data_IF_638218351746
#
_entry.id   IF_638218351746
#
_cell.length_a   1.000
_cell.length_b   1.000
_cell.length_c   1.000
_cell.angle_alpha   90.00
_cell.angle_beta   90.00
_cell.angle_gamma   90.00
#
_symmetry.space_group_name_H-M   'P 1'
#
loop_
_entity.id
_entity.type
_entity.pdbx_description
1 polymer ?
#
# COMPACT_ATOMS: atom_id res chain seq x y z
N UNK A 1 46.35 10.34 51.86
CA UNK A 1 46.41 10.14 50.66
C UNK A 1 45.19 9.25 49.80
N UNK A 2 44.63 9.04 50.66
CA UNK A 2 43.21 7.80 50.52
C UNK A 2 42.16 8.41 50.33
N UNK A 3 41.50 9.58 50.69
CA UNK A 3 40.38 10.10 50.88
C UNK A 3 39.97 10.86 49.56
N UNK A 4 41.15 11.53 49.04
CA UNK A 4 41.02 12.29 47.83
C UNK A 4 40.63 11.66 46.60
N UNK A 5 41.19 10.53 46.62
CA UNK A 5 41.23 9.40 44.95
C UNK A 5 39.56 8.65 45.25
N UNK A 6 39.21 8.52 46.45
CA UNK A 6 37.41 8.37 46.41
C UNK A 6 36.35 9.33 45.95
N UNK A 7 37.23 10.49 45.87
CA UNK A 7 35.67 11.70 45.77
C UNK A 7 36.23 12.01 44.39
N UNK A 8 37.72 11.61 43.71
CA UNK A 8 37.86 11.62 42.07
C UNK A 8 36.86 10.72 41.38
N UNK A 9 36.95 9.37 42.13
CA UNK A 9 36.20 8.18 41.03
C UNK A 9 34.50 8.28 41.29
N UNK A 10 34.35 9.04 42.36
CA UNK A 10 32.95 9.10 42.49
C UNK A 10 32.59 10.59 41.66
N UNK A 11 33.64 11.34 41.39
CA UNK A 11 33.13 12.59 40.42
C UNK A 11 33.66 11.92 39.14
N UNK A 12 34.51 11.24 38.52
CA UNK A 12 34.80 10.40 37.43
C UNK A 12 33.21 9.47 36.99
N UNK A 13 32.62 8.91 37.78
CA UNK A 13 31.41 8.22 37.19
C UNK A 13 30.25 8.70 36.55
N UNK A 14 30.11 10.35 37.35
CA UNK A 14 29.27 10.99 36.69
C UNK A 14 29.21 11.24 35.72
N UNK A 15 30.72 11.85 34.96
CA UNK A 15 31.13 12.16 33.87
C UNK A 15 30.69 11.15 32.51
N UNK A 16 30.56 10.03 32.92
CA UNK A 16 30.40 8.80 31.22
C UNK A 16 29.13 8.79 30.59
N UNK A 17 28.23 9.25 31.56
CA UNK A 17 26.77 8.67 30.79
C UNK A 17 25.50 9.65 30.82
N UNK A 18 26.15 10.92 29.92
CA UNK A 18 25.27 11.83 29.13
C UNK A 18 25.85 11.84 27.26
N UNK A 19 25.97 10.21 27.30
CA UNK A 19 26.07 9.90 25.25
C UNK A 19 24.52 10.05 24.86
N UNK A 20 23.53 11.48 25.83
CA UNK A 20 22.57 11.48 24.99
C UNK A 20 22.42 11.37 23.97
N UNK A 21 22.99 10.52 22.86
CA UNK A 21 22.53 10.18 21.28
C UNK A 21 20.37 10.88 21.20
N UNK A 22 19.85 11.30 21.91
CA UNK A 22 18.22 12.13 21.62
C UNK A 22 18.41 11.80 20.18
N UNK A 23 17.20 10.30 19.63
CA UNK A 23 16.85 10.38 18.92
C UNK A 23 15.84 11.43 18.78
N UNK A 24 16.34 12.55 17.32
CA UNK A 24 15.44 13.37 17.26
C UNK A 24 13.81 13.30 16.21
N UNK A 25 13.57 12.52 15.93
CA UNK A 25 12.72 12.60 14.86
C UNK A 25 12.34 11.11 14.73
N UNK A 26 10.29 11.03 14.45
CA UNK A 26 10.10 9.81 14.32
C UNK A 26 9.26 10.21 12.94
N UNK A 27 9.47 9.34 11.91
CA UNK A 27 8.73 9.34 10.59
C UNK A 27 8.11 7.88 10.47
N UNK A 28 7.23 7.60 10.12
CA UNK A 28 6.28 6.35 9.46
C UNK A 28 5.11 6.27 9.13
N UNK A 29 5.07 5.24 8.89
CA UNK A 29 3.22 4.82 8.34
C UNK A 29 3.01 4.16 9.82
N UNK A 30 1.23 4.26 10.35
CA UNK A 30 0.89 3.69 11.36
C UNK A 30 0.28 2.71 10.73
N UNK A 31 -0.37 1.60 11.41
CA UNK A 31 -0.84 0.35 11.20
C UNK A 31 -1.60 0.33 10.25
N UNK A 32 -2.93 1.57 10.25
CA UNK A 32 -3.91 1.30 9.47
C UNK A 32 -3.47 2.10 8.05
N UNK A 33 -2.39 2.99 8.21
CA UNK A 33 -2.06 3.11 6.83
C UNK A 33 -1.52 1.67 5.73
N UNK A 34 -0.49 1.09 6.89
CA UNK A 34 0.07 -0.05 6.39
C UNK A 34 -0.93 -1.02 6.19
N UNK A 35 -1.83 -1.20 6.92
CA UNK A 35 -2.74 -2.10 6.59
C UNK A 35 -3.60 -1.44 4.92
N UNK A 36 -3.82 -0.52 4.55
CA UNK A 36 -4.73 0.39 3.45
C UNK A 36 -3.42 0.37 2.37
N UNK A 37 -2.48 0.21 2.40
CA UNK A 37 -1.38 -0.14 1.01
C UNK A 37 -0.79 -0.92 1.10
N UNK A 38 -0.67 -2.00 2.24
CA UNK A 38 0.23 -2.84 1.95
C UNK A 38 -0.48 -4.64 2.17
N UNK A 39 -1.22 -4.22 3.01
CA UNK A 39 -2.48 -5.21 3.45
C UNK A 39 -1.38 -6.14 5.22
N UNK A 40 -0.74 -5.12 5.28
CA UNK A 40 -0.26 -5.63 7.01
C UNK A 40 -0.40 -5.44 7.85
N UNK A 41 -0.68 -5.98 8.93
CA UNK A 41 -0.95 -5.48 10.53
C UNK A 41 0.80 -4.92 11.30
N UNK A 42 1.00 -3.95 11.07
CA UNK A 42 2.68 -3.29 11.35
C UNK A 42 2.61 -1.98 11.24
N UNK A 43 3.45 -1.24 11.76
CA UNK A 43 4.07 -0.03 11.49
C UNK A 43 5.06 0.13 11.08
N UNK A 44 5.49 1.09 10.04
CA UNK A 44 6.67 1.23 8.98
C UNK A 44 7.16 2.13 9.27
N UNK A 45 8.66 2.10 9.83
CA UNK A 45 9.10 3.68 10.21
C UNK A 45 10.27 3.62 9.52
N UNK A 46 10.23 5.21 9.20
CA UNK A 46 11.03 5.72 7.82
C UNK A 46 12.57 6.10 8.74
N UNK A 47 12.21 7.20 9.54
CA UNK A 47 12.94 7.33 10.97
C UNK A 47 12.48 6.77 12.12
N UNK A 48 13.54 5.94 12.73
CA UNK A 48 12.93 5.26 13.93
C UNK A 48 14.35 6.07 14.58
N UNK A 49 14.11 7.22 16.10
CA UNK A 49 14.93 7.84 17.15
C UNK A 49 15.60 8.45 16.01
N UNK A 50 15.31 9.20 15.19
CA UNK A 50 16.33 9.70 14.72
C UNK A 50 17.72 8.86 13.88
N UNK A 51 17.34 7.50 13.43
CA UNK A 51 17.90 6.96 12.38
C UNK A 51 16.91 6.46 11.43
N UNK A 52 17.68 6.93 10.33
CA UNK A 52 16.97 6.76 8.98
C UNK A 52 16.88 5.23 8.49
N UNK A 53 15.95 4.62 7.77
CA UNK A 53 16.00 3.02 7.25
C UNK A 53 16.13 3.52 5.78
N UNK A 54 17.14 3.39 5.41
CA UNK A 54 17.50 3.75 3.93
C UNK A 54 16.71 2.83 3.02
N UNK A 55 16.71 1.02 4.04
CA UNK A 55 16.30 0.15 3.01
C UNK A 55 14.44 0.24 2.77
N UNK A 56 13.87 1.43 4.01
CA UNK A 56 12.81 1.61 3.78
C UNK A 56 12.26 2.36 2.62
N UNK A 57 13.14 3.52 3.03
CA UNK A 57 12.98 4.35 1.58
C UNK A 57 13.14 3.84 0.11
N UNK A 58 14.21 3.28 0.02
CA UNK A 58 14.59 2.37 -1.30
C UNK A 58 13.21 1.45 -2.17
N UNK A 59 12.24 1.21 -1.21
CA UNK A 59 11.16 0.45 -1.09
C UNK A 59 10.04 1.47 -1.68
N UNK A 60 9.81 0.94 -3.03
CA UNK A 60 8.17 2.02 -4.19
C UNK A 60 7.43 0.98 -3.70
N UNK A 61 6.55 1.45 -2.51
CA UNK A 61 5.32 0.93 -2.32
C UNK A 61 4.04 1.59 -3.36
N UNK A 62 3.72 0.35 -4.00
CA UNK A 62 2.50 0.96 -4.82
C UNK A 62 1.22 1.21 -4.56
N UNK A 63 1.07 2.47 -4.66
CA UNK A 63 -0.48 2.98 -4.52
C UNK A 63 -1.58 2.30 -5.71
N UNK A 64 -2.36 1.89 -4.38
CA UNK A 64 -3.54 1.25 -5.84
C UNK A 64 -4.51 2.56 -5.81
N UNK A 65 -5.57 1.81 -6.72
CA UNK A 65 -6.19 3.08 -8.16
C UNK A 65 -7.59 3.78 -6.84
N UNK A 66 -8.00 2.89 -6.42
CA UNK A 66 -8.93 3.01 -5.11
C UNK A 66 -8.20 3.81 -4.17
N UNK A 67 -7.00 3.99 -3.89
CA UNK A 67 -6.43 4.85 -2.66
C UNK A 67 -6.16 6.30 -2.80
N UNK A 68 -6.92 7.48 -2.34
CA UNK A 68 -7.16 8.67 -2.87
C UNK A 68 -6.06 9.44 -2.19
N UNK A 69 -5.47 9.12 -1.23
CA UNK A 69 -4.16 10.14 -0.26
C UNK A 69 -3.40 8.84 0.16
N UNK A 70 -2.18 9.66 0.98
CA UNK A 70 -0.90 8.76 1.74
C UNK A 70 -1.22 9.55 3.24
N UNK A 71 -0.97 8.90 4.07
CA UNK A 71 -0.49 9.60 5.30
C UNK A 71 1.00 8.84 6.12
N UNK A 72 1.33 9.92 6.71
CA UNK A 72 2.48 10.08 7.21
C UNK A 72 2.57 10.58 8.04
N UNK A 73 2.77 9.91 9.47
CA UNK A 73 2.98 10.18 10.80
C UNK A 73 4.20 10.99 11.14
N UNK A 74 4.52 11.46 11.82
CA UNK A 74 5.74 12.35 12.56
C UNK A 74 5.44 13.08 13.87
N UNK A 75 6.46 12.66 14.23
CA UNK A 75 7.55 13.69 15.82
C UNK A 75 8.03 14.25 15.83
N UNK A 76 8.75 15.12 16.52
CA UNK A 76 10.26 16.32 17.04
C UNK A 76 10.08 14.89 18.37
N UNK A 77 11.22 14.88 18.41
CA UNK A 77 11.69 13.87 19.98
C UNK A 77 12.56 14.79 20.24
N UNK A 78 13.00 15.47 19.69
CA UNK A 78 14.22 16.96 20.18
C UNK A 78 13.67 17.95 21.67
N UNK A 79 12.89 17.96 21.56
CA UNK A 79 12.09 18.80 22.67
C UNK A 79 11.69 19.97 21.96
N UNK A 80 11.78 20.21 20.81
CA UNK A 80 11.33 21.28 20.28
C UNK A 80 10.89 21.40 18.62
N UNK A 81 10.30 21.93 18.02
CA UNK A 81 9.89 21.70 16.71
C UNK A 81 10.43 22.03 15.70
N UNK A 82 10.94 21.11 14.67
CA UNK A 82 11.92 21.09 13.69
C UNK A 82 11.77 21.63 12.27
N UNK A 83 12.33 22.16 11.51
CA UNK A 83 12.44 22.99 10.65
C UNK A 83 12.16 22.34 9.54
N UNK A 84 10.44 22.03 8.70
CA UNK A 84 10.69 21.64 7.13
C UNK A 84 10.79 21.59 5.71
N UNK A 85 11.16 20.98 5.25
CA UNK A 85 10.57 21.51 3.43
C UNK A 85 10.35 20.37 2.61
N UNK A 86 8.61 20.26 2.20
CA UNK A 86 8.20 19.07 1.47
C UNK A 86 8.23 19.19 0.05
N UNK A 87 8.81 18.90 -1.20
CA UNK A 87 8.87 18.73 -2.36
C UNK A 87 7.92 17.85 -2.99
N UNK A 88 7.57 17.96 -3.75
CA UNK A 88 6.44 16.44 -4.57
C UNK A 88 6.10 16.72 -5.99
N UNK A 89 6.85 15.48 -6.62
CA UNK A 89 6.93 15.82 -8.34
C UNK A 89 6.47 14.81 -8.66
N UNK A 90 5.66 14.53 -10.06
CA UNK A 90 5.24 14.05 -10.72
C UNK A 90 5.69 13.46 -11.90
N UNK A 91 6.06 12.01 -12.34
CA UNK A 91 6.35 12.11 -13.81
C UNK A 91 4.89 12.43 -15.26
N UNK A 92 3.56 12.49 -14.93
CA UNK A 92 3.01 12.49 -15.90
C UNK A 92 1.70 13.20 -14.86
N UNK A 93 1.69 14.86 -15.11
CA UNK A 93 1.07 15.84 -14.57
C UNK A 93 -0.42 16.08 -15.00
N UNK A 94 -0.64 15.12 -15.82
CA UNK A 94 -1.74 15.18 -16.60
C UNK A 94 -2.67 14.14 -16.15
N UNK A 95 -1.90 13.00 -15.79
CA UNK A 95 -2.85 11.92 -15.25
C UNK A 95 -2.95 12.11 -13.53
N UNK A 96 -1.56 12.38 -13.00
CA UNK A 96 -1.94 13.06 -11.74
C UNK A 96 -1.60 14.19 -11.62
N UNK A 97 -2.65 15.09 -11.60
CA UNK A 97 -2.13 16.52 -11.09
C UNK A 97 -1.56 16.50 -9.79
N UNK A 98 -0.78 17.62 -10.10
CA UNK A 98 0.17 18.19 -8.35
C UNK A 98 -1.00 17.91 -7.11
N UNK A 99 -0.40 16.79 -6.72
CA UNK A 99 -0.99 16.55 -5.11
C UNK A 99 -0.94 17.44 -4.10
N UNK A 100 -1.74 17.74 -3.60
CA UNK A 100 -2.30 18.86 -2.46
C UNK A 100 -1.96 17.88 -0.91
N UNK A 101 -1.64 19.12 -0.34
CA UNK A 101 -1.90 17.83 1.57
C UNK A 101 -1.96 19.37 1.89
N UNK A 102 -2.75 18.57 3.10
CA UNK A 102 -3.63 19.00 4.60
C UNK A 102 -2.50 20.10 4.94
N UNK A 103 -1.07 20.18 5.19
CA UNK A 103 -0.29 20.97 5.47
C UNK A 103 0.50 22.11 4.50
N UNK A 104 1.30 22.56 5.21
CA UNK A 104 1.94 24.12 4.26
C UNK A 104 3.48 23.31 3.89
N UNK A 105 3.92 23.35 2.23
CA UNK A 105 5.33 22.57 2.16
C UNK A 105 6.78 23.27 2.82
N UNK A 106 5.91 24.30 3.66
CA UNK A 106 7.45 24.47 4.76
C UNK A 106 6.52 24.88 6.07
N UNK A 107 7.16 24.51 6.59
CA UNK A 107 6.60 24.74 8.33
C UNK A 107 7.64 24.09 9.61
N UNK A 108 7.22 23.52 10.59
CA UNK A 108 7.97 23.14 11.59
C UNK A 108 7.22 21.25 11.90
N UNK A 109 8.25 20.39 11.74
CA UNK A 109 7.57 19.05 12.62
C UNK A 109 7.06 19.56 13.98
N UNK A 110 5.96 18.95 14.70
CA UNK A 110 5.50 18.84 15.94
C UNK A 110 6.05 18.48 17.18
N UNK A 111 6.41 18.48 18.00
CA UNK A 111 6.57 17.74 19.05
C UNK A 111 5.70 16.65 20.06
N UNK A 112 4.30 16.95 19.17
CA UNK A 112 3.20 15.79 19.33
C UNK A 112 3.21 14.99 18.15
N UNK A 113 2.49 14.12 17.87
CA UNK A 113 2.28 12.98 17.19
C UNK A 113 1.07 13.34 16.15
N UNK A 114 1.81 14.10 14.95
CA UNK A 114 1.21 14.28 13.71
C UNK A 114 0.64 13.40 12.88
N UNK A 115 -0.34 13.39 12.16
CA UNK A 115 -0.39 12.85 10.56
C UNK A 115 -1.05 13.56 9.79
N UNK A 116 -0.02 14.17 9.01
CA UNK A 116 -0.56 15.02 7.68
C UNK A 116 -0.69 13.83 6.37
N UNK A 117 -1.47 14.17 5.70
CA UNK A 117 -1.61 13.45 4.11
C UNK A 117 -1.85 14.41 2.99
N UNK A 118 -1.59 13.59 2.24
CA UNK A 118 -0.73 14.16 0.73
C UNK A 118 -2.05 13.11 -0.39
N UNK A 119 -2.92 14.07 -0.95
CA UNK A 119 -4.00 13.55 -1.90
C UNK A 119 -3.54 13.26 -3.07
N UNK A 120 -3.56 12.19 -3.64
CA UNK A 120 -3.40 11.67 -4.55
C UNK A 120 -4.68 11.47 -5.55
N UNK A 121 -5.20 12.34 -6.61
CA UNK A 121 -6.24 12.36 -6.91
C UNK A 121 -5.96 11.89 -8.30
N UNK A 122 -6.04 11.54 -9.25
CA UNK A 122 -6.15 11.37 -11.10
C UNK A 122 -7.02 11.99 -11.51
N UNK A 123 -6.91 12.36 -12.57
CA UNK A 123 -7.59 13.28 -13.42
C UNK A 123 -8.53 12.54 -14.44
N UNK A 124 -8.48 11.27 -14.18
CA UNK A 124 -9.31 9.91 -15.00
C UNK A 124 -9.25 10.49 -16.49
N UNK A 125 -8.17 11.39 -17.49
CA UNK A 125 -8.19 11.18 -18.75
C UNK A 125 -7.77 10.19 -19.45
N UNK A 126 -7.16 9.23 -18.59
CA UNK A 126 -6.66 7.85 -19.12
C UNK A 126 -5.58 6.78 -18.12
N UNK A 127 -5.86 6.01 -18.40
CA UNK A 127 -5.27 4.93 -17.24
C UNK A 127 -3.74 4.97 -17.57
N UNK A 128 -2.62 5.10 -16.65
CA UNK A 128 -1.43 4.93 -16.32
C UNK A 128 -0.89 4.69 -14.96
N UNK A 129 0.37 4.23 -14.79
CA UNK A 129 1.19 4.16 -13.58
C UNK A 129 2.23 5.44 -13.83
N UNK A 130 1.90 6.10 -12.79
CA UNK A 130 2.56 7.35 -12.21
C UNK A 130 3.43 7.15 -11.28
N UNK A 131 4.86 7.50 -11.70
CA UNK A 131 5.75 7.65 -10.82
C UNK A 131 5.73 9.19 -9.97
N UNK A 132 5.80 8.61 -8.46
CA UNK A 132 5.81 9.98 -7.99
C UNK A 132 6.87 10.04 -6.90
N UNK A 133 7.64 11.20 -6.77
CA UNK A 133 8.61 11.50 -5.58
C UNK A 133 8.22 12.80 -4.54
N UNK A 134 8.34 12.05 -3.54
CA UNK A 134 7.81 12.87 -1.81
C UNK A 134 9.55 13.26 -1.54
N UNK A 135 10.49 14.59 -1.30
CA UNK A 135 11.10 14.41 -0.89
C UNK A 135 10.71 15.58 0.38
N UNK A 136 11.15 15.24 1.98
CA UNK A 136 11.28 15.98 2.86
C UNK A 136 12.23 16.09 3.22
N UNK A 137 12.68 17.36 3.43
CA UNK A 137 13.94 17.73 3.65
C UNK A 137 13.60 18.65 5.37
N UNK A 138 14.42 18.07 6.59
CA UNK A 138 14.32 18.47 7.88
C UNK A 138 15.72 19.06 8.53
N UNK A 139 15.70 19.79 9.33
CA UNK A 139 16.77 20.79 9.13
C UNK A 139 16.90 20.59 11.04
N UNK A 140 17.84 19.25 11.02
CA UNK A 140 17.87 18.88 12.71
C UNK A 140 18.41 19.88 13.56
N UNK A 141 19.74 20.74 12.95
CA UNK A 141 19.99 21.90 14.03
C UNK A 141 20.86 23.22 12.91
N UNK A 142 19.87 24.13 13.22
CA UNK A 142 19.73 25.51 12.65
C UNK A 142 21.65 26.16 12.45
N UNK A 143 21.93 25.59 13.44
CA UNK A 143 23.51 26.22 13.58
C UNK A 143 24.67 25.42 12.55
N UNK A 144 24.59 24.46 12.57
CA UNK A 144 25.20 23.67 11.48
C UNK A 144 24.64 23.16 9.81
N UNK A 145 23.54 23.65 10.22
CA UNK A 145 22.60 23.52 8.42
C UNK A 145 22.62 21.93 7.93
N UNK A 146 22.50 20.91 9.81
CA UNK A 146 22.59 19.65 8.62
C UNK A 146 21.30 19.17 8.42
N UNK A 147 20.94 19.07 7.16
CA UNK A 147 19.34 18.74 6.39
C UNK A 147 19.59 17.10 6.45
N UNK A 148 18.57 16.55 6.73
CA UNK A 148 18.15 15.18 6.64
C UNK A 148 17.19 15.27 5.41
N UNK A 149 17.68 15.00 4.46
CA UNK A 149 16.74 14.80 3.06
C UNK A 149 16.09 13.23 2.78
N UNK A 150 14.74 13.35 3.06
CA UNK A 150 13.92 11.75 2.86
C UNK A 150 13.33 11.72 1.59
N UNK A 151 13.39 10.33 1.25
CA UNK A 151 12.97 10.42 -0.61
C UNK A 151 12.08 9.40 -0.71
N UNK A 152 11.25 9.25 -0.91
CA UNK A 152 9.72 8.54 -0.76
C UNK A 152 9.51 8.31 -2.16
N UNK A 153 9.54 7.43 -2.93
CA UNK A 153 9.00 7.11 -4.41
C UNK A 153 8.04 6.51 -3.83
N UNK A 154 6.85 6.60 -5.01
CA UNK A 154 5.37 5.74 -4.83
C UNK A 154 5.37 5.46 -6.72
N UNK A 155 4.52 4.26 -6.81
CA UNK A 155 3.76 4.78 -7.93
C UNK A 155 2.25 4.24 -7.91
N UNK A 156 1.74 5.86 -8.63
CA UNK A 156 0.09 5.59 -8.28
C UNK A 156 -0.17 4.92 -9.65
N UNK A 157 -1.17 3.99 -9.42
CA UNK A 157 -2.18 3.60 -10.45
C UNK A 157 -3.55 4.15 -10.77
N UNK A 158 -3.31 4.90 -11.74
CA UNK A 158 -4.60 5.72 -12.33
C UNK A 158 -5.39 4.90 -12.93
N UNK A 159 -6.43 4.92 -13.53
CA UNK A 159 -7.54 4.21 -14.10
C UNK A 159 -8.62 5.35 -15.01
N UNK A 160 -9.10 5.31 -16.28
CA UNK A 160 -9.66 6.25 -17.29
C UNK A 160 -11.02 6.26 -16.01
N UNK A 161 -11.31 7.72 -16.15
CA UNK A 161 -12.78 7.91 -15.88
C UNK A 161 -13.89 7.16 -16.56
N UNK A 162 -15.06 6.77 -16.48
CA UNK A 162 -15.76 6.67 -16.92
C UNK A 162 -16.67 7.85 -16.31
N UNK A 163 -17.25 8.80 -17.80
CA UNK A 163 -17.88 9.62 -18.03
C UNK A 163 -19.08 9.59 -17.55
N UNK A 164 -19.64 9.73 -16.32
CA UNK A 164 -20.75 10.07 -15.60
C UNK A 164 -21.33 11.04 -16.53
N UNK A 165 -22.02 10.99 -18.07
CA UNK A 165 -22.56 12.19 -18.66
C UNK A 165 -23.56 11.12 -19.85
N UNK A 166 -24.23 11.16 -18.74
CA UNK A 166 -25.59 10.51 -19.81
C UNK A 166 -25.94 11.91 -20.88
N UNK A 167 -25.68 12.11 -22.09
CA UNK A 167 -26.17 12.90 -22.56
C UNK A 167 -26.29 12.94 -24.27
N UNK A 168 -27.08 11.90 -24.74
CA UNK A 168 -28.67 11.23 -25.80
C UNK A 168 -27.51 12.04 -27.45
N UNK A 169 -27.78 11.19 -28.35
CA UNK A 169 -28.02 11.04 -29.80
C UNK A 169 -26.38 11.40 -30.51
N UNK A 170 -26.19 9.89 -31.10
CA UNK A 170 -25.80 9.73 -32.29
C UNK A 170 -26.05 8.57 -32.94
N UNK A 171 -27.11 8.12 -33.57
CA UNK A 171 -27.33 6.65 -34.14
C UNK A 171 -26.86 5.97 -35.57
N UNK A 172 -25.38 5.93 -35.17
CA UNK A 172 -24.44 5.39 -35.91
C UNK A 172 -23.34 4.62 -35.40
N UNK A 173 -23.17 4.07 -34.41
CA UNK A 173 -22.25 3.13 -34.29
C UNK A 173 -22.84 2.04 -33.00
N UNK A 174 -23.18 1.37 -33.61
CA UNK A 174 -23.47 -0.03 -33.02
C UNK A 174 -22.21 -0.87 -33.29
N UNK A 175 -21.73 -1.32 -32.39
CA UNK A 175 -20.39 -1.88 -31.82
C UNK A 175 -21.08 -2.07 -30.42
N UNK A 176 -21.18 -3.46 -29.71
CA UNK A 176 -21.43 -3.75 -28.46
C UNK A 176 -20.38 -3.78 -27.88
N UNK A 177 -20.01 -2.65 -26.79
CA UNK A 177 -19.18 -2.84 -25.68
C UNK A 177 -19.99 -2.17 -24.68
N UNK A 178 -20.53 -3.05 -24.10
CA UNK A 178 -21.53 -2.18 -22.80
C UNK A 178 -20.75 -2.05 -21.43
N UNK A 179 -20.83 -0.84 -20.92
CA UNK A 179 -20.31 -0.73 -19.30
C UNK A 179 -20.79 -1.45 -18.40
N UNK A 180 -19.57 -1.73 -17.50
CA UNK A 180 -20.26 -3.00 -16.39
C UNK A 180 -20.90 -2.16 -15.69
N UNK A 181 -22.08 -2.90 -15.39
CA UNK A 181 -22.99 -2.91 -14.52
C UNK A 181 -22.39 -3.12 -13.12
N UNK A 182 -22.63 -2.59 -11.91
CA UNK A 182 -22.71 -3.35 -10.76
C UNK A 182 -22.45 -4.95 -10.87
N UNK A 183 -21.30 -5.39 -10.41
CA UNK A 183 -20.79 -6.48 -11.06
C UNK A 183 -21.66 -8.08 -10.46
N UNK A 184 -22.65 -7.61 -9.60
CA UNK A 184 -23.78 -8.20 -9.12
C UNK A 184 -24.88 -9.09 -10.53
N UNK A 185 -25.32 -7.48 -10.97
CA UNK A 185 -26.16 -7.73 -12.35
C UNK A 185 -25.67 -8.10 -13.31
N UNK A 186 -24.50 -8.21 -13.59
CA UNK A 186 -24.04 -8.63 -14.92
C UNK A 186 -23.49 -10.35 -14.34
N UNK A 187 -23.47 -10.55 -13.03
CA UNK A 187 -23.30 -12.12 -13.32
C UNK A 187 -24.94 -12.47 -12.72
N UNK A 188 -25.75 -12.14 -12.23
CA UNK A 188 -27.42 -12.79 -12.57
C UNK A 188 -27.60 -12.00 -13.68
N UNK A 189 -27.35 -11.56 -14.80
CA UNK A 189 -28.00 -11.34 -15.74
C UNK A 189 -27.42 -12.33 -16.69
N UNK A 190 -25.93 -12.66 -16.77
CA UNK A 190 -25.32 -13.50 -17.45
C UNK A 190 -25.49 -14.64 -17.15
N UNK A 191 -25.49 -15.12 -15.63
CA UNK A 191 -26.19 -16.24 -15.39
C UNK A 191 -27.28 -16.70 -15.23
N UNK A 192 -27.91 -15.61 -15.60
CA UNK A 192 -29.47 -16.17 -15.64
C UNK A 192 -30.02 -16.15 -17.33
N UNK A 193 -28.88 -15.83 -17.95
CA UNK A 193 -28.72 -16.06 -19.94
C UNK A 193 -28.07 -17.20 -19.79
N UNK A 194 -27.31 -17.52 -19.15
CA UNK A 194 -26.14 -19.27 -19.03
C UNK A 194 -27.13 -19.75 -18.77
N UNK A 195 -28.31 -20.10 -17.97
CA UNK A 195 -29.12 -21.01 -17.24
C UNK A 195 -30.67 -21.33 -17.88
N UNK A 196 -30.39 -20.10 -19.14
CA UNK A 196 -31.62 -19.99 -20.07
C UNK A 196 -31.09 -20.69 -21.21
N UNK A 197 -29.82 -20.87 -22.08
CA UNK A 197 -29.16 -21.06 -22.60
C UNK A 197 -28.64 -22.30 -22.84
N UNK A 198 -28.20 -22.73 -21.36
CA UNK A 198 -27.92 -24.01 -21.17
C UNK A 198 -28.74 -25.10 -21.39
N UNK A 199 -29.13 -26.18 -21.50
CA UNK A 199 -29.92 -27.17 -21.27
C UNK A 199 -29.51 -27.83 -20.15
N UNK A 200 -30.55 -27.93 -19.21
CA UNK A 200 -30.00 -28.64 -17.58
C UNK A 200 -29.74 -30.14 -18.03
N UNK A 201 -30.20 -30.61 -19.04
CA UNK A 201 -29.88 -32.12 -19.53
C UNK A 201 -28.78 -32.58 -20.19
N UNK A 202 -28.27 -31.43 -20.43
CA UNK A 202 -26.65 -31.46 -21.29
C UNK A 202 -25.67 -30.51 -20.14
N UNK A 203 -25.57 -30.31 -19.38
CA UNK A 203 -24.73 -29.45 -18.27
C UNK A 203 -24.62 -30.85 -17.74
N UNK A 204 -25.16 -32.36 -17.27
CA UNK A 204 -24.85 -32.93 -16.33
C UNK A 204 -23.65 -33.63 -17.33
N UNK A 205 -23.70 -33.98 -18.94
CA UNK A 205 -22.86 -34.52 -19.50
C UNK A 205 -21.47 -33.96 -19.77
N UNK A 206 -21.85 -32.12 -20.21
CA UNK A 206 -20.20 -32.00 -20.47
C UNK A 206 -19.65 -31.71 -18.77
N UNK A 207 -20.41 -31.82 -17.64
CA UNK A 207 -19.38 -31.78 -16.45
C UNK A 207 -18.78 -33.42 -15.84
N UNK A 208 -19.54 -34.42 -16.71
CA UNK A 208 -19.23 -35.20 -16.72
C UNK A 208 -17.98 -35.77 -17.55
N UNK A 209 -17.46 -35.29 -18.87
CA UNK A 209 -16.78 -35.29 -19.48
C UNK A 209 -15.71 -34.45 -19.72
N UNK A 210 -15.42 -33.56 -18.23
CA UNK A 210 -14.44 -32.94 -17.74
C UNK A 210 -14.46 -31.71 -17.81
N UNK A 211 -15.36 -30.98 -19.00
CA UNK A 211 -15.50 -29.71 -18.89
C UNK A 211 -15.55 -28.60 -18.10
N UNK A 212 -14.55 -27.71 -17.82
CA UNK A 212 -14.40 -26.49 -17.01
C UNK A 212 -13.88 -25.48 -17.40
N UNK A 213 -13.98 -24.42 -16.64
CA UNK A 213 -13.48 -22.92 -16.85
C UNK A 213 -11.83 -23.41 -16.81
N UNK A 214 -11.54 -22.92 -17.81
CA UNK A 214 -9.76 -22.98 -17.91
C UNK A 214 -9.24 -21.87 -17.25
N UNK A 215 -8.18 -21.86 -16.57
CA UNK A 215 -7.65 -20.36 -15.84
C UNK A 215 -7.31 -19.60 -16.80
N UNK A 216 -8.03 -17.97 -16.03
CA UNK A 216 -7.71 -16.74 -16.35
C UNK A 216 -6.19 -16.43 -16.71
N UNK A 217 -6.45 -15.36 -17.56
CA UNK A 217 -4.64 -14.54 -17.97
C UNK A 217 -4.33 -13.92 -16.67
N UNK A 218 -3.40 -14.07 -16.33
CA UNK A 218 -2.82 -13.64 -14.78
C UNK A 218 -3.12 -14.38 -13.70
N UNK A 219 -4.19 -15.42 -13.72
CA UNK A 219 -3.89 -16.33 -12.34
C UNK A 219 -3.16 -16.81 -12.08
N UNK A 220 -2.42 -17.14 -10.60
CA UNK A 220 -1.77 -18.02 -10.02
C UNK A 220 -2.44 -19.41 -10.07
N UNK A 221 -1.11 -20.22 -10.12
CA UNK A 221 -1.28 -21.74 -10.63
C UNK A 221 -2.13 -22.49 -8.96
N UNK A 222 -1.20 -21.63 -7.86
CA UNK A 222 -1.91 -22.17 -6.74
C UNK A 222 -3.47 -21.68 -6.27
N UNK A 223 -3.68 -20.68 -6.70
CA UNK A 223 -5.06 -20.17 -6.87
C UNK A 223 -5.97 -21.13 -7.40
N UNK A 224 -5.72 -21.25 -8.27
CA UNK A 224 -6.13 -21.77 -9.66
C UNK A 224 -6.38 -23.64 -8.96
N UNK A 225 -6.05 -23.89 -8.55
CA UNK A 225 -5.85 -25.41 -8.29
C UNK A 225 -7.09 -24.99 -6.84
N UNK A 226 -7.21 -24.45 -6.19
CA UNK A 226 -8.06 -24.17 -4.90
C UNK A 226 -9.26 -24.23 -5.31
N UNK A 227 -9.55 -23.28 -6.74
CA UNK A 227 -10.78 -22.79 -6.95
C UNK A 227 -11.20 -24.18 -7.92
N UNK A 228 -10.10 -25.10 -8.26
CA UNK A 228 -10.55 -26.43 -9.36
C UNK A 228 -11.02 -27.40 -8.25
N UNK A 229 -10.41 -27.14 -7.38
CA UNK A 229 -11.05 -27.93 -6.13
C UNK A 229 -12.54 -28.62 -5.56
N UNK A 230 -12.78 -27.10 -5.32
CA UNK A 230 -13.99 -26.98 -5.46
C UNK A 230 -15.12 -27.26 -6.18
N UNK A 231 -14.48 -27.58 -7.67
CA UNK A 231 -15.31 -27.99 -8.63
C UNK A 231 -15.17 -29.72 -9.14
N UNK A 232 -14.17 -30.36 -7.42
CA UNK A 232 -13.71 -32.04 -7.62
C UNK A 232 -15.00 -32.78 -8.33
N UNK A 233 -14.88 -33.41 -9.01
CA UNK A 233 -15.89 -34.72 -10.02
C UNK A 233 -16.90 -35.56 -8.43
N UNK A 234 -16.04 -36.31 -7.51
CA UNK A 234 -17.37 -36.62 -6.12
C UNK A 234 -17.46 -35.33 -5.46
N UNK A 235 -18.26 -35.40 -5.17
CA UNK A 235 -19.23 -34.23 -4.04
C UNK A 235 -18.29 -33.86 -2.63
N UNK A 236 -17.47 -35.20 -1.98
CA UNK A 236 -16.92 -35.83 -1.02
C UNK A 236 -15.44 -35.28 -0.55
N UNK A 237 -15.18 -34.96 -1.90
CA UNK A 237 -13.56 -34.88 -2.43
C UNK A 237 -13.53 -33.19 -2.17
N UNK A 238 -14.95 -32.22 -2.83
CA UNK A 238 -14.84 -31.19 -2.44
C UNK A 238 -14.69 -30.54 -1.15
N UNK A 239 -13.82 -29.18 -0.74
CA UNK A 239 -13.89 -28.98 0.71
C UNK A 239 -14.76 -28.39 1.17
N UNK A 240 -14.63 -28.56 2.46
CA UNK A 240 -15.62 -27.82 3.53
C UNK A 240 -15.00 -26.44 3.56
N UNK A 241 -16.46 -25.58 3.69
CA UNK A 241 -16.51 -23.89 3.54
C UNK A 241 -15.03 -23.84 4.74
N UNK A 242 -15.07 -24.49 5.78
CA UNK A 242 -13.69 -23.91 6.69
C UNK A 242 -12.94 -24.31 6.19
N UNK A 243 -12.05 -25.39 5.42
CA UNK A 243 -11.19 -25.77 4.72
C UNK A 243 -10.68 -25.03 3.75
N UNK A 244 -12.25 -24.55 2.75
CA UNK A 244 -11.90 -23.68 1.57
C UNK A 244 -11.31 -22.07 2.59
N UNK A 245 -11.55 -21.73 3.48
CA UNK A 245 -11.45 -20.76 4.12
C UNK A 245 -9.24 -21.09 4.74
N UNK A 246 -9.44 -22.26 5.35
CA UNK A 246 -7.97 -22.06 5.28
C UNK A 246 -6.79 -22.04 4.30
N UNK A 247 -7.57 -23.04 3.55
CA UNK A 247 -6.36 -22.90 1.56
C UNK A 247 -6.64 -21.52 1.52
N UNK A 248 -7.19 -20.72 1.09
CA UNK A 248 -7.39 -19.28 0.45
C UNK A 248 -6.99 -18.09 1.65
N UNK A 249 -7.10 -18.55 3.23
CA UNK A 249 -6.16 -17.55 4.08
C UNK A 249 -4.63 -18.25 4.28
N UNK A 250 -4.38 -19.74 4.13
CA UNK A 250 -2.96 -19.66 4.03
C UNK A 250 -2.00 -19.71 2.36
N UNK A 251 -2.98 -20.08 1.01
CA UNK A 251 -2.99 -18.91 0.07
C UNK A 251 -2.38 -17.38 0.33
N UNK A 252 -3.34 -16.72 0.83
CA UNK A 252 -2.77 -15.46 1.13
C UNK A 252 -1.64 -15.46 2.05
N UNK A 253 -1.80 -15.61 3.08
CA UNK A 253 -0.20 -15.82 3.76
C UNK A 253 0.59 -16.28 3.31
N UNK A 254 0.61 -17.07 2.07
CA UNK A 254 2.06 -17.20 1.38
C UNK A 254 2.59 -16.37 0.29
N UNK A 255 1.22 -15.79 -0.28
CA UNK A 255 2.00 -14.24 -1.41
C UNK A 255 2.20 -13.56 -0.32
N UNK A 256 1.64 -13.47 1.08
CA UNK A 256 2.26 -12.18 1.93
C UNK A 256 3.83 -12.92 2.46
N UNK A 257 3.40 -13.83 2.52
CA UNK A 257 5.24 -14.77 3.23
C UNK A 257 6.51 -14.51 2.34
N UNK A 258 6.16 -15.14 0.86
CA UNK A 258 6.85 -14.60 0.04
C UNK A 258 7.33 -13.06 0.02
N UNK A 259 6.37 -12.28 0.09
CA UNK A 259 6.88 -11.15 -0.03
C UNK A 259 7.73 -10.31 0.88
N UNK A 260 7.52 -11.15 2.64
CA UNK A 260 7.98 -11.11 3.47
C UNK A 260 9.41 -12.10 3.14
N UNK A 261 9.01 -12.80 3.12
CA UNK A 261 10.49 -13.65 2.94
C UNK A 261 11.75 -13.15 1.70
N UNK A 262 11.04 -12.37 0.46
CA UNK A 262 11.90 -12.29 -0.73
C UNK A 262 12.53 -10.64 0.41
N UNK A 263 11.65 -10.37 1.03
CA UNK A 263 12.51 -9.20 2.18
C UNK A 263 13.25 -9.53 3.21
N UNK A 264 13.38 -10.68 3.49
CA UNK A 264 14.16 -11.04 4.49
C UNK A 264 15.61 -12.05 4.23
N UNK A 265 15.08 -12.80 3.01
CA UNK A 265 15.93 -13.39 2.14
C UNK A 265 17.46 -12.47 1.19
N UNK A 266 17.17 -11.58 1.00
CA UNK A 266 18.06 -10.30 0.25
C UNK A 266 18.83 -10.00 1.78
N UNK A 267 19.20 -10.70 2.50
CA UNK A 267 20.27 -10.34 3.07
C UNK A 267 20.65 -11.52 4.13
#
# INVERSE_FOLDING_TARGET
MTKLLKFIFIGLFFIINKHGVEGYLNLYLNQLEVMRLLGLSAELYYVRDGQVNEYALQFQVPVPANVRDISFTWLSKAGKPLPYRIHIITSDPEVLPRPQMNISRTGEVPTEVETFAIALRCSGIRAAEVDLSITIEITLNRATSNVTELVFRRKKICLKGENENLGLNDPLQQETVASPPSGLITLVIGGILAILLIDPFEMEHYLRDGFRLAQPVNCPDELFAIMAYCWALLPQERPTFCQLQIFLQDFYSQITRYFIMIKIKIH
#
